data_IF_281840628287
#
_entry.id   IF_281840628287
#
_cell.length_a   1.000
_cell.length_b   1.000
_cell.length_c   1.000
_cell.angle_alpha   90.00
_cell.angle_beta   90.00
_cell.angle_gamma   90.00
#
_symmetry.space_group_name_H-M   'P 1'
#
loop_
_entity.id
_entity.type
_entity.pdbx_description
1 polymer ?
#
# COMPACT_ATOMS: atom_id res chain seq x y z
N UNK A 1 -0.59 0.02 13.62
CA UNK A 1 -2.01 0.28 12.85
C UNK A 1 -2.53 1.15 13.44
N UNK A 2 -3.66 1.94 13.34
CA UNK A 2 -4.12 3.11 14.20
C UNK A 2 -5.30 2.12 14.57
N UNK A 3 -5.68 2.25 15.72
CA UNK A 3 -6.74 1.51 16.11
C UNK A 3 -8.06 2.32 16.35
N UNK A 4 -9.10 1.97 15.41
CA UNK A 4 -10.09 1.77 14.70
C UNK A 4 -10.21 2.87 13.44
N UNK A 5 -9.04 2.37 12.69
CA UNK A 5 -9.33 2.76 11.11
C UNK A 5 -10.02 1.11 10.95
N UNK A 6 -11.51 2.10 9.97
CA UNK A 6 -12.44 1.05 8.85
C UNK A 6 -11.73 0.70 7.94
N UNK A 7 -11.28 -0.57 7.85
CA UNK A 7 -10.94 -1.05 6.21
C UNK A 7 -11.88 -0.96 5.43
N UNK A 8 -11.68 -1.30 4.16
CA UNK A 8 -13.07 -1.42 3.57
C UNK A 8 -12.89 -3.48 3.20
N UNK A 9 -14.12 -3.95 3.59
CA UNK A 9 -14.24 -5.50 3.04
C UNK A 9 -13.08 -6.34 2.31
N UNK A 10 -12.87 -5.36 1.35
CA UNK A 10 -11.85 -6.17 0.40
C UNK A 10 -10.38 -5.97 1.01
N UNK A 11 -10.21 -5.09 1.80
CA UNK A 11 -8.94 -4.72 2.21
C UNK A 11 -8.46 -6.08 3.04
N UNK A 12 -9.81 -6.18 4.08
CA UNK A 12 -9.91 -6.96 5.05
C UNK A 12 -9.64 -8.90 4.86
N UNK A 13 -10.14 -8.99 3.95
CA UNK A 13 -10.23 -10.37 3.11
C UNK A 13 -8.84 -10.61 2.22
N UNK A 14 -8.06 -9.00 2.10
CA UNK A 14 -7.07 -9.48 0.88
C UNK A 14 -6.21 -10.68 1.15
N UNK A 15 -5.67 -10.68 2.52
CA UNK A 15 -4.52 -11.70 3.44
C UNK A 15 -3.12 -11.27 2.77
N UNK A 16 -2.90 -10.22 2.48
CA UNK A 16 -1.68 -9.31 2.35
C UNK A 16 -0.75 -9.71 3.16
N UNK A 17 -0.12 -9.77 3.10
CA UNK A 17 1.55 -9.50 3.88
C UNK A 17 2.26 -8.54 3.33
N UNK A 18 2.41 -7.32 4.36
CA UNK A 18 3.24 -5.81 3.75
C UNK A 18 4.91 -6.21 3.87
N UNK A 19 4.99 -6.64 2.90
CA UNK A 19 6.18 -7.32 2.16
C UNK A 19 6.39 -5.83 1.47
N UNK A 20 8.50 -5.74 0.91
CA UNK A 20 8.86 -4.51 0.35
C UNK A 20 8.08 -4.63 -0.77
N UNK A 21 7.58 -6.03 -1.23
CA UNK A 21 7.40 -6.18 -2.64
C UNK A 21 5.99 -6.16 -3.16
N UNK A 22 5.01 -6.46 -1.64
CA UNK A 22 3.72 -6.08 -1.64
C UNK A 22 3.54 -4.66 -1.73
N UNK A 23 4.44 -4.24 -1.01
CA UNK A 23 3.83 -2.64 -0.95
C UNK A 23 4.68 -2.14 -2.13
N UNK A 24 5.46 -2.07 -2.52
CA UNK A 24 5.68 -1.80 -4.29
C UNK A 24 4.40 -1.58 -4.98
N UNK A 25 3.43 -2.86 -5.29
CA UNK A 25 2.61 -3.29 -6.24
C UNK A 25 1.51 -2.29 -6.01
N UNK A 26 0.97 -2.80 -4.45
CA UNK A 26 0.29 -2.09 -4.00
C UNK A 26 0.09 -0.33 -4.13
N UNK A 27 1.33 0.40 -3.76
CA UNK A 27 1.34 1.24 -3.75
C UNK A 27 1.14 2.13 -5.50
N UNK A 28 1.58 1.29 -6.14
CA UNK A 28 2.28 1.57 -7.90
C UNK A 28 0.25 1.24 -8.51
N UNK A 29 -0.18 0.25 -7.79
CA UNK A 29 -1.95 0.12 -8.51
C UNK A 29 -2.68 -0.49 -7.06
N UNK A 30 -3.23 0.51 -6.28
CA UNK A 30 -3.89 -0.11 -5.19
C UNK A 30 -4.98 -0.52 -5.38
N UNK A 31 -5.48 0.19 -6.60
CA UNK A 31 -7.02 -0.89 -6.96
C UNK A 31 -6.89 -2.31 -7.92
N UNK A 32 -6.33 -2.17 -8.61
CA UNK A 32 -5.47 -3.28 -8.89
C UNK A 32 -5.16 -4.86 -7.86
N UNK A 33 -4.24 -4.11 -6.89
CA UNK A 33 -4.18 -5.20 -6.02
C UNK A 33 -5.36 -5.71 -5.16
N UNK A 34 -6.13 -4.31 -4.58
CA UNK A 34 -7.36 -4.52 -4.07
C UNK A 34 -8.10 -3.68 -4.69
N UNK A 35 -9.18 -4.36 -5.23
CA UNK A 35 -10.52 -3.89 -5.93
C UNK A 35 -11.38 -3.33 -4.89
N UNK A 36 -11.43 -1.72 -5.36
CA UNK A 36 -12.22 -1.30 -4.42
C UNK A 36 -12.13 -0.67 -2.93
N UNK A 37 -10.72 -0.57 -2.96
CA UNK A 37 -9.84 0.22 -1.89
C UNK A 37 -10.23 1.33 -1.86
N UNK A 38 -10.00 2.23 -0.90
CA UNK A 38 -10.47 3.78 -0.66
C UNK A 38 -9.05 4.62 -0.95
N UNK A 39 -7.85 3.65 -0.87
CA UNK A 39 -6.58 4.49 -1.31
C UNK A 39 -6.27 4.38 -2.75
N UNK A 40 -6.39 5.77 -2.91
CA UNK A 40 -6.11 6.25 -4.41
C UNK A 40 -4.38 6.98 -4.77
N UNK A 41 -3.52 6.19 -5.37
CA UNK A 41 -1.88 6.95 -5.16
C UNK A 41 -1.67 7.49 -6.74
N UNK A 42 -2.72 7.89 -7.19
CA UNK A 42 -2.13 8.10 -8.32
C UNK A 42 -1.57 9.53 -8.88
N UNK A 43 -0.67 9.90 -7.79
CA UNK A 43 0.00 10.71 -7.89
C UNK A 43 1.90 10.15 -8.04
N UNK A 44 1.75 8.84 -7.60
CA UNK A 44 3.08 7.79 -7.33
C UNK A 44 3.48 7.40 -8.86
N UNK A 45 3.48 8.32 -9.78
CA UNK A 45 3.97 7.82 -11.08
C UNK A 45 5.77 8.10 -11.37
N UNK A 46 6.12 7.84 -10.42
CA UNK A 46 7.79 8.19 -10.33
C UNK A 46 8.57 7.18 -9.31
N UNK A 47 9.34 6.35 -10.07
CA UNK A 47 10.21 4.91 -9.32
C UNK A 47 10.96 5.27 -8.45
N UNK A 48 11.88 6.21 -8.63
CA UNK A 48 12.83 6.89 -7.01
C UNK A 48 11.61 7.42 -6.11
N UNK A 49 11.01 8.04 -6.23
CA UNK A 49 9.54 8.32 -5.29
C UNK A 49 9.40 7.29 -4.32
N UNK A 50 9.05 5.95 -4.89
CA UNK A 50 8.96 4.60 -5.03
C UNK A 50 9.59 3.76 -3.60
N UNK A 51 10.95 3.96 -4.54
CA UNK A 51 12.00 3.27 -3.11
C UNK A 51 12.81 4.26 -1.80
N UNK A 52 12.47 5.53 -2.24
CA UNK A 52 12.98 6.22 -1.31
C UNK A 52 11.63 5.83 0.10
N UNK A 53 10.46 6.39 -0.31
CA UNK A 53 9.02 5.56 0.50
C UNK A 53 9.66 4.06 0.95
N UNK A 54 9.26 3.40 0.08
CA UNK A 54 9.99 1.97 0.72
C UNK A 54 11.02 1.47 2.03
N UNK A 55 12.28 2.65 0.94
CA UNK A 55 13.59 3.09 2.51
C UNK A 55 12.80 3.34 3.84
N UNK A 56 11.93 4.43 3.75
CA UNK A 56 11.87 5.33 4.46
C UNK A 56 10.71 4.46 5.71
N UNK A 57 9.38 3.37 5.20
CA UNK A 57 8.91 2.76 5.90
C UNK A 57 9.80 1.65 6.45
N UNK A 58 10.56 0.91 5.97
CA UNK A 58 11.88 -0.07 6.32
C UNK A 58 12.32 0.82 7.18
N UNK A 59 12.90 1.66 7.38
CA UNK A 59 13.63 2.21 8.52
C UNK A 59 13.04 2.48 9.67
N UNK A 60 11.50 2.97 9.77
CA UNK A 60 10.87 3.42 10.76
C UNK A 60 9.51 2.24 10.84
N UNK A 61 9.72 0.99 10.83
CA UNK A 61 9.04 0.17 11.38
C UNK A 61 8.72 0.04 13.02
#
# INVERSE_FOLDING_TARGET
QQEGYVYTDAMKNSGLVWTREELRTYIKDPGEVVPGTRMKLWWMGNDERMEDLLEYLNANK
#
